data_IF_081078008934
#
_entry.id   IF_081078008934
#
_cell.length_a   1.000
_cell.length_b   1.000
_cell.length_c   1.000
_cell.angle_alpha   90.00
_cell.angle_beta   90.00
_cell.angle_gamma   90.00
#
_symmetry.space_group_name_H-M   'P 1'
#
loop_
_entity.id
_entity.type
_entity.pdbx_description
1 polymer ?
#
# COMPACT_ATOMS: atom_id res chain seq x y z
N UNK A 1 23.13 -0.19 -0.71
CA UNK A 1 22.64 -0.54 0.87
C UNK A 1 21.01 -0.57 0.08
N UNK A 2 20.38 -1.65 0.71
CA UNK A 2 19.00 -1.76 0.39
C UNK A 2 18.52 -0.66 1.26
N UNK A 3 17.07 -0.18 0.15
CA UNK A 3 15.87 0.77 1.15
C UNK A 3 15.04 0.16 1.87
N UNK A 4 14.37 0.93 2.71
CA UNK A 4 13.41 0.45 3.50
C UNK A 4 12.25 -0.40 2.41
N UNK A 5 12.18 0.35 1.40
CA UNK A 5 11.09 -0.34 0.47
C UNK A 5 11.32 -1.87 0.49
N UNK A 6 12.87 -2.30 -0.24
CA UNK A 6 13.15 -3.24 -0.59
C UNK A 6 13.26 -3.90 0.72
N UNK A 7 13.40 -4.14 1.55
CA UNK A 7 14.08 -5.00 2.69
C UNK A 7 12.39 -5.25 3.31
N UNK A 8 11.84 -4.60 3.32
CA UNK A 8 10.36 -4.65 4.05
C UNK A 8 9.51 -5.87 2.90
N UNK A 9 9.65 -5.38 1.37
CA UNK A 9 8.89 -6.46 0.68
C UNK A 9 9.49 -7.36 0.36
N UNK A 10 11.06 -7.91 0.70
CA UNK A 10 11.96 -9.14 0.76
C UNK A 10 11.34 -10.03 2.53
N UNK A 11 11.32 -9.01 3.24
CA UNK A 11 10.96 -9.82 4.53
C UNK A 11 9.86 -10.27 4.99
N UNK A 12 8.87 -9.46 4.10
CA UNK A 12 7.51 -10.06 4.15
C UNK A 12 7.39 -11.27 3.38
N UNK A 13 7.99 -11.15 1.79
CA UNK A 13 8.30 -11.79 1.26
C UNK A 13 8.66 -13.30 2.06
N UNK A 14 10.02 -13.31 2.64
CA UNK A 14 9.87 -14.57 3.46
C UNK A 14 9.63 -14.59 4.90
N UNK A 15 7.83 -13.92 4.68
CA UNK A 15 6.97 -14.44 5.73
C UNK A 15 7.00 -13.56 6.85
N UNK A 16 7.76 -12.84 7.13
CA UNK A 16 7.42 -11.69 8.15
C UNK A 16 6.38 -10.60 7.80
N UNK A 17 5.67 -10.66 9.49
CA UNK A 17 4.27 -9.95 9.72
C UNK A 17 4.83 -8.50 9.65
N UNK A 18 3.89 -7.97 8.91
CA UNK A 18 3.98 -6.46 8.70
C UNK A 18 3.07 -5.66 9.26
N UNK A 19 2.81 -4.22 9.22
CA UNK A 19 1.83 -3.69 9.54
C UNK A 19 2.05 -1.88 9.57
N UNK A 20 1.29 -1.44 8.75
CA UNK A 20 1.34 -0.21 7.87
C UNK A 20 0.19 0.48 8.72
N UNK A 21 0.42 1.93 9.26
CA UNK A 21 -0.57 2.49 9.89
C UNK A 21 -0.53 4.16 9.01
N UNK A 22 -1.04 4.42 7.67
CA UNK A 22 -1.06 5.98 6.69
C UNK A 22 -1.06 6.98 8.13
N UNK A 23 -2.04 6.91 9.23
CA UNK A 23 -2.67 7.99 9.49
C UNK A 23 -1.25 8.50 11.00
N UNK A 24 -0.87 7.70 11.23
CA UNK A 24 0.51 7.60 12.33
C UNK A 24 1.71 7.40 11.85
N UNK A 25 1.66 7.73 9.97
CA UNK A 25 2.73 7.71 9.16
C UNK A 25 3.93 6.56 10.17
N UNK A 26 3.21 5.21 9.95
CA UNK A 26 4.25 4.13 11.07
C UNK A 26 4.37 2.92 10.30
N UNK A 27 5.56 2.24 10.03
CA UNK A 27 5.39 0.82 9.60
C UNK A 27 6.34 -0.21 10.32
N UNK A 28 5.48 -1.43 10.89
CA UNK A 28 6.11 -2.37 11.78
C UNK A 28 6.68 -3.53 11.29
N UNK A 29 7.37 -4.29 11.12
CA UNK A 29 7.96 -5.55 10.53
C UNK A 29 8.14 -6.30 11.82
N UNK A 30 7.26 -7.69 12.20
CA UNK A 30 7.42 -8.41 13.14
C UNK A 30 7.40 -7.91 14.91
N UNK A 31 5.91 -6.91 14.75
CA UNK A 31 6.41 -6.05 15.59
C UNK A 31 6.69 -4.22 16.37
N UNK A 32 8.12 -4.60 15.52
CA UNK A 32 9.56 -3.68 15.72
C UNK A 32 8.82 -2.79 14.93
N UNK A 33 9.33 -1.41 15.22
CA UNK A 33 8.65 0.01 14.03
C UNK A 33 10.08 0.10 13.39
N UNK A 34 9.62 -0.03 11.98
CA UNK A 34 10.87 0.74 11.03
C UNK A 34 10.75 2.60 10.68
N UNK A 35 9.30 3.03 10.70
CA UNK A 35 9.31 4.26 10.48
C UNK A 35 7.92 4.40 11.90
N UNK A 36 8.25 5.39 12.58
CA UNK A 36 7.45 6.21 14.06
C UNK A 36 6.99 7.18 13.38
N UNK A 37 5.80 7.38 13.71
CA UNK A 37 5.71 8.93 13.66
C UNK A 37 6.14 9.76 12.23
N UNK A 38 5.97 9.01 11.25
CA UNK A 38 7.04 9.95 9.93
C UNK A 38 8.05 9.49 10.04
N UNK A 39 8.99 9.42 11.04
CA UNK A 39 10.28 9.46 11.03
C UNK A 39 10.99 7.82 11.03
N UNK A 40 12.10 8.29 9.86
CA UNK A 40 13.43 6.80 10.22
C UNK A 40 14.34 7.60 9.24
N UNK A 41 15.14 7.35 9.90
CA UNK A 41 16.76 7.54 9.69
C UNK A 41 17.46 6.70 8.48
N UNK A 42 16.44 6.24 7.53
CA UNK A 42 16.99 5.29 6.36
C UNK A 42 16.73 5.91 5.32
N UNK A 43 16.84 5.63 3.86
CA UNK A 43 16.27 5.87 3.07
C UNK A 43 15.00 4.69 2.46
N UNK A 44 14.08 5.49 2.06
CA UNK A 44 12.57 4.65 1.94
C UNK A 44 12.86 3.90 0.60
N UNK A 45 13.63 4.52 -0.55
CA UNK A 45 14.17 3.66 -1.70
C UNK A 45 13.22 4.14 -2.70
N UNK A 46 11.99 4.69 -2.20
CA UNK A 46 11.02 5.68 -3.59
C UNK A 46 11.35 7.13 -3.82
N UNK A 47 11.36 7.13 -5.04
CA UNK A 47 11.28 8.56 -5.35
C UNK A 47 10.35 9.41 -5.34
N UNK A 48 10.08 10.99 -4.84
CA UNK A 48 8.61 11.44 -4.82
C UNK A 48 8.27 11.54 -6.60
N UNK A 49 6.80 10.85 -6.77
CA UNK A 49 6.53 10.80 -7.97
C UNK A 49 5.46 12.08 -8.51
N UNK A 50 5.29 12.05 -9.78
CA UNK A 50 4.62 13.24 -9.92
C UNK A 50 3.33 12.81 -9.61
N UNK A 51 1.87 13.61 -9.94
CA UNK A 51 0.63 13.05 -9.74
C UNK A 51 0.32 12.21 -10.84
N UNK A 52 0.69 12.16 -11.49
CA UNK A 52 0.30 10.93 -12.71
C UNK A 52 0.92 9.40 -12.51
N UNK A 53 2.12 9.80 -12.55
CA UNK A 53 3.25 8.54 -11.99
C UNK A 53 2.64 7.88 -10.54
N UNK A 54 2.42 8.44 -9.53
CA UNK A 54 1.27 8.31 -8.22
C UNK A 54 0.39 7.08 -9.13
N UNK A 55 -0.56 7.97 -9.36
CA UNK A 55 -1.57 6.82 -9.83
C UNK A 55 -1.29 5.82 -10.73
N UNK A 56 -0.94 6.10 -11.80
CA UNK A 56 -0.57 5.14 -12.72
C UNK A 56 0.34 3.66 -11.97
N UNK A 57 1.04 4.03 -10.79
CA UNK A 57 1.69 2.92 -10.32
C UNK A 57 0.61 2.41 -9.13
N UNK A 58 -0.27 3.40 -8.55
CA UNK A 58 -1.02 3.17 -7.91
C UNK A 58 -1.97 1.80 -8.11
N UNK A 59 -2.43 1.95 -9.13
CA UNK A 59 -3.08 1.42 -10.24
C UNK A 59 -2.44 -0.14 -10.59
N UNK A 60 -1.63 -0.36 -11.21
CA UNK A 60 -0.16 -1.28 -11.26
C UNK A 60 -0.31 -1.93 -10.26
N UNK A 61 -0.05 -1.31 -8.45
CA UNK A 61 0.18 -2.01 -7.97
C UNK A 61 -1.11 -3.22 -7.09
N UNK A 62 -2.14 -1.98 -7.47
CA UNK A 62 -3.52 -2.77 -6.75
C UNK A 62 -3.78 -3.64 -7.74
N UNK A 63 -3.73 -3.51 -8.95
CA UNK A 63 -4.45 -4.63 -9.77
C UNK A 63 -2.96 -5.66 -9.26
N UNK A 64 -2.32 -5.80 -9.47
CA UNK A 64 -1.46 -7.22 -8.56
C UNK A 64 -2.15 -7.33 -7.40
N UNK A 65 -2.43 -6.57 -6.69
CA UNK A 65 -2.79 -7.11 -5.03
C UNK A 65 -4.17 -7.76 -5.32
N UNK A 66 -5.03 -7.09 -6.25
CA UNK A 66 -6.51 -7.76 -6.58
C UNK A 66 -6.52 -9.06 -6.83
N UNK A 67 -5.84 -9.46 -7.75
CA UNK A 67 -5.49 -10.84 -8.16
C UNK A 67 -4.84 -11.63 -7.77
N UNK A 68 -4.04 -10.72 -6.40
CA UNK A 68 -3.12 -12.05 -5.27
C UNK A 68 -3.64 -13.15 -4.55
N UNK A 69 -2.74 -14.52 -4.64
CA UNK A 69 -3.25 -15.24 -4.14
C UNK A 69 -3.06 -15.41 -3.11
N UNK A 70 -4.48 -15.15 -1.89
CA UNK A 70 -4.57 -15.35 -0.49
C UNK A 70 -3.47 -16.55 0.33
N UNK A 71 -3.47 -16.34 1.40
CA UNK A 71 -2.72 -16.82 2.17
C UNK A 71 -3.37 -16.69 3.41
N UNK A 72 -3.35 -18.01 4.48
CA UNK A 72 -4.36 -18.35 6.11
C UNK A 72 -3.43 -16.83 6.58
N UNK A 73 -2.46 -16.35 6.43
CA UNK A 73 -1.88 -15.05 7.06
C UNK A 73 -1.99 -14.00 6.63
N UNK A 74 -2.54 -13.46 5.54
CA UNK A 74 -3.33 -12.46 4.69
C UNK A 74 -4.54 -12.26 5.26
N UNK A 75 -5.19 -14.08 5.38
CA UNK A 75 -6.74 -14.02 5.46
C UNK A 75 -7.27 -13.74 7.37
N UNK A 76 -5.61 -13.94 7.89
CA UNK A 76 -6.36 -13.41 9.56
C UNK A 76 -6.46 -12.10 9.79
N UNK A 77 -5.54 -11.39 9.04
CA UNK A 77 -5.82 -9.94 9.20
C UNK A 77 -6.64 -9.06 9.20
N UNK A 78 -7.13 -8.66 10.37
CA UNK A 78 -8.74 -7.87 10.84
C UNK A 78 -8.98 -6.69 9.98
N UNK A 79 -8.10 -5.51 9.90
CA UNK A 79 -8.16 -4.63 8.60
C UNK A 79 -7.57 -4.55 7.44
N UNK A 80 -8.22 -4.41 6.21
CA UNK A 80 -7.52 -4.59 4.90
C UNK A 80 -7.97 -2.50 4.75
N UNK A 81 -6.84 -2.19 3.75
CA UNK A 81 -7.31 -0.84 3.53
C UNK A 81 -8.07 -1.23 2.07
N UNK A 82 -7.45 -1.80 1.30
CA UNK A 82 -8.01 -1.95 0.01
C UNK A 82 -8.21 -3.62 -0.43
N UNK A 83 -9.40 -3.75 -1.23
CA UNK A 83 -10.24 -5.03 -1.83
C UNK A 83 -9.65 -5.74 -2.54
N UNK A 84 -9.63 -7.03 -2.16
CA UNK A 84 -8.83 -7.97 -3.35
C UNK A 84 -9.97 -9.01 -3.29
N UNK A 85 -10.15 -9.64 -4.65
CA UNK A 85 -10.65 -10.94 -5.10
C UNK A 85 -10.76 -11.85 -3.90
N UNK A 86 -11.64 -12.70 -3.76
CA UNK A 86 -11.78 -14.38 -3.03
C UNK A 86 -10.89 -15.27 -3.63
N UNK A 87 -10.48 -16.31 -3.18
CA UNK A 87 -9.86 -17.07 -3.68
C UNK A 87 -10.90 -17.96 -5.26
N UNK A 88 -11.98 -18.40 -4.69
CA UNK A 88 -12.99 -18.45 -5.41
C UNK A 88 -13.66 -17.75 -6.63
N UNK A 89 -12.80 -15.87 -6.62
CA UNK A 89 -13.26 -15.12 -7.72
C UNK A 89 -12.00 -15.16 -8.83
N UNK A 90 -10.76 -15.87 -8.30
CA UNK A 90 -9.63 -15.73 -8.93
C UNK A 90 -9.58 -16.90 -10.06
N UNK A 91 -8.73 -15.93 -11.39
CA UNK A 91 -8.56 -17.09 -12.42
C UNK A 91 -7.98 -18.09 -12.54
N UNK A 92 -7.68 -19.27 -13.65
CA UNK A 92 -6.48 -20.33 -13.41
C UNK A 92 -5.50 -19.26 -13.47
N UNK A 93 -5.41 -18.54 -14.06
CA UNK A 93 -4.01 -17.78 -14.32
C UNK A 93 -3.13 -16.88 -13.20
N UNK A 94 -4.12 -16.22 -11.87
CA UNK A 94 -3.69 -15.77 -11.16
C UNK A 94 -3.03 -16.94 -10.19
N UNK A 95 -4.20 -17.78 -10.02
CA UNK A 95 -3.99 -19.29 -8.90
C UNK A 95 -2.40 -19.93 -9.64
N UNK A 96 -2.70 -19.68 -10.72
CA UNK A 96 -0.94 -20.57 -11.12
C UNK A 96 0.09 -19.58 -11.15
N UNK A 97 0.16 -18.31 -11.66
CA UNK A 97 1.42 -17.33 -11.82
C UNK A 97 1.10 -16.49 -10.37
N UNK A 98 0.09 -16.17 -9.85
CA UNK A 98 -0.50 -14.98 -9.15
C UNK A 98 0.97 -14.76 -7.99
N UNK A 99 0.80 -14.12 -7.94
CA UNK A 99 1.41 -13.39 -6.34
C UNK A 99 1.14 -13.47 -5.10
N UNK A 100 2.21 -13.66 -4.22
CA UNK A 100 1.11 -14.02 -2.83
C UNK A 100 0.89 -12.29 -2.32
N UNK A 101 -0.57 -12.78 -1.53
CA UNK A 101 -1.23 -11.26 -1.36
C UNK A 101 -0.55 -10.96 -0.29
N UNK A 102 0.25 -11.00 1.21
CA UNK A 102 1.02 -10.55 1.89
C UNK A 102 2.04 -9.48 0.93
N UNK A 103 2.65 -9.83 0.25
CA UNK A 103 3.88 -9.48 -0.41
C UNK A 103 3.16 -8.03 -1.20
N UNK A 104 2.12 -8.44 -1.97
CA UNK A 104 1.34 -7.66 -3.25
C UNK A 104 0.91 -6.45 -2.50
N UNK A 105 0.20 -6.86 -0.73
CA UNK A 105 -0.32 -5.79 -0.13
C UNK A 105 0.52 -4.72 0.64
N UNK A 106 2.03 -5.55 1.13
CA UNK A 106 3.42 -4.72 1.50
C UNK A 106 3.57 -3.60 0.31
N UNK A 107 3.74 -4.51 -1.09
CA UNK A 107 4.07 -3.03 -1.85
C UNK A 107 2.90 -2.15 -1.92
N UNK A 108 2.27 -2.12 -2.30
CA UNK A 108 0.77 -1.29 -2.71
C UNK A 108 1.05 -0.32 -1.50
N UNK A 109 0.70 -0.93 -0.21
CA UNK A 109 0.31 0.09 1.17
C UNK A 109 1.85 0.69 1.56
N UNK A 110 2.86 -0.06 1.43
CA UNK A 110 4.15 0.96 1.56
C UNK A 110 4.22 2.28 0.58
N UNK A 111 4.43 1.49 -0.75
CA UNK A 111 4.31 2.46 -1.80
C UNK A 111 3.75 4.05 -1.34
N UNK A 112 2.56 3.55 -0.92
CA UNK A 112 1.65 5.00 -0.50
C UNK A 112 2.33 5.57 0.75
N UNK A 113 2.72 4.64 1.84
CA UNK A 113 3.06 5.58 2.67
C UNK A 113 4.47 5.91 2.13
N UNK A 114 5.42 5.39 1.33
CA UNK A 114 6.53 5.82 0.72
C UNK A 114 6.29 7.90 -0.16
N UNK A 115 5.04 7.36 -0.76
CA UNK A 115 4.85 8.78 -0.73
C UNK A 115 4.62 10.50 -0.15
N UNK A 116 3.32 9.57 0.41
CA UNK A 116 3.01 10.69 2.11
C UNK A 116 4.15 11.02 2.79
N UNK A 117 5.32 10.12 3.05
CA UNK A 117 6.18 10.66 3.28
C UNK A 117 7.34 11.38 2.92
N UNK A 118 7.82 11.43 1.42
CA UNK A 118 8.18 12.13 0.46
C UNK A 118 7.22 13.53 -0.17
N UNK A 119 6.29 13.91 0.41
CA UNK A 119 5.52 15.15 0.53
C UNK A 119 4.79 14.95 -0.38
N UNK A 120 3.77 13.86 -0.80
CA UNK A 120 2.81 13.74 -1.52
C UNK A 120 1.45 14.75 -1.26
N UNK A 121 0.89 15.70 -2.09
CA UNK A 121 0.03 16.57 -1.12
C UNK A 121 -1.29 16.08 -2.25
N UNK A 122 -2.53 16.71 -1.27
CA UNK A 122 -3.82 16.29 -1.80
C UNK A 122 -4.06 17.26 -2.68
N UNK A 123 -4.64 16.98 -3.79
CA UNK A 123 -5.67 18.15 -4.67
C UNK A 123 -6.46 18.12 -5.04
N UNK A 124 -8.00 18.85 -4.10
CA UNK A 124 -8.95 18.66 -4.16
C UNK A 124 -9.57 18.41 -5.45
N UNK A 125 -8.80 19.49 -6.76
CA UNK A 125 -9.65 19.66 -8.00
C UNK A 125 -9.62 18.28 -8.50
N UNK A 126 -8.57 17.76 -8.73
CA UNK A 126 -8.34 16.48 -9.18
C UNK A 126 -9.39 15.04 -8.49
N UNK A 127 -8.24 14.82 -7.16
CA UNK A 127 -8.49 14.43 -6.34
C UNK A 127 -10.40 14.02 -5.60
N UNK A 128 -10.62 15.35 -5.54
CA UNK A 128 -11.75 15.39 -5.06
C UNK A 128 -11.50 16.04 -3.43
N UNK A 129 -12.91 16.08 -2.86
CA UNK A 129 -12.85 16.63 -1.46
C UNK A 129 -12.51 15.82 -0.46
N UNK A 130 -12.79 14.42 -0.43
CA UNK A 130 -12.62 13.34 0.28
C UNK A 130 -12.03 12.14 0.40
N UNK A 131 -12.14 11.94 -0.86
CA UNK A 131 -11.33 10.61 -1.31
C UNK A 131 -11.26 10.22 -3.21
N UNK A 132 -10.22 9.89 -3.32
CA UNK A 132 -10.05 9.59 -4.92
C UNK A 132 -10.17 8.22 -4.96
N UNK A 133 -11.13 7.83 -6.30
CA UNK A 133 -11.43 6.52 -7.11
C UNK A 133 -11.15 6.41 -8.04
N UNK A 134 -10.15 5.08 -8.45
CA UNK A 134 -9.50 4.90 -9.75
C UNK A 134 -10.52 5.23 -10.69
N UNK A 135 -10.71 5.49 -11.75
CA UNK A 135 -11.35 5.48 -13.58
C UNK A 135 -10.98 4.39 -13.41
N UNK A 136 -10.29 3.26 -13.40
CA UNK A 136 -10.05 2.02 -14.32
C UNK A 136 -10.55 1.07 -13.42
N UNK A 137 -10.19 1.26 -12.29
CA UNK A 137 -10.90 -0.18 -10.83
C UNK A 137 -11.83 0.77 -9.74
N UNK A 138 -13.10 0.50 -9.97
CA UNK A 138 -13.65 1.04 -8.80
C UNK A 138 -13.09 0.92 -7.58
N UNK A 139 -12.83 0.00 -7.23
CA UNK A 139 -12.47 -1.06 -5.93
C UNK A 139 -11.52 -0.37 -5.17
N UNK A 140 -10.68 0.43 -6.44
CA UNK A 140 -9.28 1.14 -5.91
C UNK A 140 -9.67 2.72 -5.40
N UNK A 141 -9.80 2.83 -4.32
CA UNK A 141 -9.95 3.92 -3.37
C UNK A 141 -9.31 4.92 -2.24
N UNK A 142 -8.38 5.97 -1.79
CA UNK A 142 -7.91 6.31 -1.35
C UNK A 142 -8.37 7.32 -0.91
N UNK A 143 -8.59 7.26 0.46
CA UNK A 143 -9.25 8.47 1.37
C UNK A 143 -8.15 9.80 1.55
N UNK A 144 -8.34 10.68 1.69
CA UNK A 144 -8.34 12.19 1.85
C UNK A 144 -7.25 12.20 3.68
N UNK A 145 -8.28 11.30 4.55
CA UNK A 145 -7.43 11.71 5.78
C UNK A 145 -6.36 10.53 5.60
N UNK A 146 -6.24 9.40 4.50
CA UNK A 146 -4.92 8.99 4.87
C UNK A 146 -3.82 10.03 4.45
N UNK A 147 -3.97 10.60 3.68
CA UNK A 147 -2.70 11.71 3.13
C UNK A 147 -2.54 13.00 3.67
N UNK A 148 -3.82 13.44 4.63
CA UNK A 148 -4.15 14.44 5.64
C UNK A 148 -4.77 14.10 6.49
N UNK A 149 -4.08 13.50 7.70
CA UNK A 149 -5.24 13.89 8.73
C UNK A 149 -6.03 14.60 9.29
N UNK A 150 -5.20 15.63 9.15
CA UNK A 150 -5.19 17.08 10.20
C UNK A 150 -6.45 17.71 9.46
N UNK A 151 -7.10 17.39 8.55
CA UNK A 151 -7.63 18.25 7.26
C UNK A 151 -9.12 17.88 7.76
N UNK A 152 -9.37 17.46 8.53
CA UNK A 152 -11.06 16.82 8.86
C UNK A 152 -11.84 17.76 9.76
N UNK A 153 -11.52 19.31 9.70
CA UNK A 153 -12.00 20.30 10.18
C UNK A 153 -12.94 21.00 9.57
#
# INVERSE_FOLDING_TARGET
MNTIYQETVRAVDNGAKFKIDFRRRSLKINGTYIIRDGKCDRELGIPPSTENEFFAKMEELYRRYKHSVPSERSESRPRRYFKALQEKDLDDGDMLYGERRDKAQAELELYLLCQILGGFRWNPETMGHWFWQSRTDRDLVILREWVEPDNNH
#
